data_IF_159043537619
#
_entry.id   IF_159043537619
#
_cell.length_a   1.000
_cell.length_b   1.000
_cell.length_c   1.000
_cell.angle_alpha   90.00
_cell.angle_beta   90.00
_cell.angle_gamma   90.00
#
_symmetry.space_group_name_H-M   'P 1'
#
loop_
_entity.id
_entity.type
_entity.pdbx_description
1 polymer ?
#
# COMPACT_ATOMS: atom_id res chain seq x y z
N UNK A 1 -25.04 -13.61 -9.45
CA UNK A 1 -23.53 -13.11 -9.00
C UNK A 1 -23.24 -11.81 -10.00
N UNK A 2 -23.73 -10.45 -9.61
CA UNK A 2 -23.05 -9.37 -10.34
C UNK A 2 -21.47 -9.66 -10.70
N UNK A 3 -20.97 -9.57 -11.75
CA UNK A 3 -19.57 -9.68 -12.12
C UNK A 3 -19.83 -7.86 -12.98
N UNK A 4 -19.49 -6.84 -11.40
CA UNK A 4 -19.00 -5.70 -12.43
C UNK A 4 -17.70 -5.74 -13.39
N UNK A 5 -18.01 -6.01 -14.67
CA UNK A 5 -16.88 -5.73 -15.30
C UNK A 5 -16.38 -4.15 -15.12
N UNK A 6 -15.80 -4.05 -14.15
CA UNK A 6 -14.50 -2.17 -14.01
C UNK A 6 -14.36 -2.25 -15.10
N UNK A 7 -14.52 -1.56 -16.47
CA UNK A 7 -13.81 -0.97 -17.61
C UNK A 7 -12.99 0.11 -17.11
N UNK A 8 -12.01 0.37 -17.40
CA UNK A 8 -11.39 1.06 -16.80
C UNK A 8 -11.59 2.45 -17.55
N UNK A 9 -11.79 3.32 -17.10
CA UNK A 9 -12.23 4.94 -18.08
C UNK A 9 -11.07 5.57 -18.10
N UNK A 10 -11.22 5.87 -19.13
CA UNK A 10 -9.96 7.41 -19.86
C UNK A 10 -9.55 7.89 -18.93
N UNK A 11 -10.59 8.83 -17.93
CA UNK A 11 -9.76 9.33 -16.62
C UNK A 11 -9.36 8.73 -15.40
N UNK A 12 -9.60 7.43 -15.24
CA UNK A 12 -9.03 6.26 -14.66
C UNK A 12 -7.55 5.68 -15.09
N UNK A 13 -7.39 5.94 -16.40
CA UNK A 13 -6.11 5.54 -17.09
C UNK A 13 -5.05 6.92 -17.12
N UNK A 14 -5.76 8.60 -17.45
CA UNK A 14 -4.85 8.92 -17.05
C UNK A 14 -4.29 9.12 -15.26
N UNK A 15 -5.37 9.26 -14.56
CA UNK A 15 -4.87 9.23 -13.07
C UNK A 15 -3.80 7.34 -12.80
N UNK A 16 -3.83 6.75 -13.09
CA UNK A 16 -2.97 5.64 -13.26
C UNK A 16 -1.72 6.28 -13.71
N UNK A 17 -1.75 6.74 -15.13
CA UNK A 17 -0.43 7.28 -15.73
C UNK A 17 0.39 8.30 -14.74
N UNK A 18 -0.40 8.99 -14.13
CA UNK A 18 -0.02 10.41 -13.15
C UNK A 18 0.92 9.66 -12.13
N UNK A 19 0.00 8.25 -11.64
CA UNK A 19 0.87 7.39 -10.66
C UNK A 19 2.29 7.35 -10.66
N UNK A 20 2.27 6.33 -11.82
CA UNK A 20 3.73 5.68 -12.51
C UNK A 20 4.67 6.68 -12.82
N UNK A 21 3.95 8.32 -13.69
CA UNK A 21 4.83 9.20 -13.64
C UNK A 21 5.79 9.59 -12.23
N UNK A 22 4.55 10.16 -11.25
CA UNK A 22 5.13 10.76 -10.21
C UNK A 22 6.30 9.97 -9.46
N UNK A 23 5.64 8.34 -9.60
CA UNK A 23 7.10 7.49 -9.17
C UNK A 23 8.56 7.31 -9.88
N UNK A 24 8.18 7.78 -11.24
CA UNK A 24 9.43 7.40 -12.12
C UNK A 24 9.09 6.60 -12.80
N UNK A 25 8.40 5.69 -12.95
CA UNK A 25 8.25 4.73 -13.93
C UNK A 25 7.69 5.17 -15.12
N UNK A 26 8.17 4.42 -16.83
CA UNK A 26 7.79 4.74 -17.76
C UNK A 26 6.31 4.59 -17.90
N UNK A 27 5.68 5.91 -18.69
CA UNK A 27 4.14 6.02 -18.71
C UNK A 27 4.32 5.43 -20.18
N UNK A 28 4.94 5.06 -21.00
CA UNK A 28 4.41 5.24 -22.79
C UNK A 28 3.85 3.79 -23.08
N UNK A 29 4.15 2.96 -22.10
CA UNK A 29 3.76 1.72 -22.02
C UNK A 29 2.10 1.27 -21.80
N UNK A 30 1.42 1.92 -21.36
CA UNK A 30 0.11 2.12 -21.20
C UNK A 30 -0.78 2.66 -22.33
N UNK A 31 -0.15 3.01 -23.35
CA UNK A 31 -0.43 3.97 -24.77
C UNK A 31 -0.93 2.72 -25.55
N UNK A 32 -0.06 1.62 -25.96
CA UNK A 32 0.08 0.54 -27.38
C UNK A 32 -0.54 -0.56 -27.12
N UNK A 33 -0.85 -1.27 -26.08
CA UNK A 33 -1.48 -2.57 -25.92
C UNK A 33 -1.65 -2.97 -24.44
N UNK A 34 -3.19 -3.52 -23.80
CA UNK A 34 -2.80 -3.86 -22.45
C UNK A 34 -2.29 -4.51 -21.88
N UNK A 35 -1.78 -5.79 -23.24
CA UNK A 35 -0.97 -7.21 -22.62
C UNK A 35 0.44 -6.41 -22.10
N UNK A 36 1.08 -5.30 -22.46
CA UNK A 36 2.17 -5.11 -22.62
C UNK A 36 2.70 -3.89 -21.01
N UNK A 37 1.45 -3.85 -20.52
CA UNK A 37 1.70 -3.24 -18.71
C UNK A 37 3.49 -4.07 -18.49
N UNK A 38 3.94 -2.92 -18.41
CA UNK A 38 5.22 -3.22 -17.78
C UNK A 38 5.07 -3.60 -16.14
N UNK A 39 5.76 -4.23 -15.34
CA UNK A 39 5.25 -4.75 -13.98
C UNK A 39 4.76 -3.79 -12.71
N UNK A 40 5.56 -2.50 -12.96
CA UNK A 40 4.44 -0.99 -11.89
C UNK A 40 3.22 -1.17 -12.57
N UNK A 41 3.14 -0.76 -13.56
CA UNK A 41 1.60 -0.94 -14.42
C UNK A 41 0.76 -1.73 -14.09
N UNK A 42 0.90 -2.73 -14.26
CA UNK A 42 0.19 -4.23 -14.09
C UNK A 42 -0.07 -3.97 -12.67
N UNK A 43 0.28 -3.95 -11.28
CA UNK A 43 0.37 -3.26 -10.01
C UNK A 43 -0.34 -2.81 -9.82
N UNK A 44 -0.15 -1.61 -10.04
CA UNK A 44 -1.05 -0.07 -10.11
C UNK A 44 -2.78 -0.52 -10.31
N UNK A 45 -2.57 -1.03 -11.67
CA UNK A 45 -4.14 -1.24 -12.51
C UNK A 45 -4.46 -2.34 -11.55
N UNK A 46 -3.93 -3.12 -10.81
CA UNK A 46 -4.69 -4.09 -9.97
C UNK A 46 -5.12 -3.62 -8.96
N UNK A 47 -4.35 -3.07 -8.11
CA UNK A 47 -4.95 -2.33 -7.32
C UNK A 47 -5.99 -1.27 -7.33
N UNK A 48 -5.90 -0.63 -8.36
CA UNK A 48 -7.17 0.30 -8.44
C UNK A 48 -8.24 -1.01 -8.79
N UNK A 49 -8.37 -1.78 -9.73
CA UNK A 49 -9.30 -2.68 -9.72
C UNK A 49 -9.73 -3.39 -8.29
N UNK A 50 -9.31 -3.29 -7.29
CA UNK A 50 -9.23 -4.01 -6.53
C UNK A 50 -9.85 -3.04 -5.11
N UNK A 51 -10.21 -1.94 -5.66
CA UNK A 51 -10.88 -0.82 -4.99
C UNK A 51 -10.13 0.23 -4.50
N UNK A 52 -8.79 0.47 -5.08
CA UNK A 52 -8.06 1.29 -4.46
C UNK A 52 -7.59 2.71 -5.19
N UNK A 53 -9.13 3.79 -5.57
CA UNK A 53 -9.05 4.68 -5.87
C UNK A 53 -8.48 5.88 -5.85
N UNK A 54 -7.52 5.98 -4.49
CA UNK A 54 -6.36 7.25 -4.52
C UNK A 54 -5.52 7.13 -4.92
N UNK A 55 -5.41 8.32 -5.43
CA UNK A 55 -3.40 8.44 -6.28
C UNK A 55 -2.72 7.92 -5.47
N UNK A 56 -2.81 8.84 -3.92
CA UNK A 56 -1.84 8.75 -2.86
C UNK A 56 -1.70 7.14 -2.36
N UNK A 57 -2.73 6.68 -2.45
CA UNK A 57 -2.78 5.17 -1.85
C UNK A 57 -2.10 4.00 -2.59
N UNK A 58 -2.47 4.43 -4.05
CA UNK A 58 -1.63 3.93 -5.38
C UNK A 58 0.15 3.82 -5.13
N UNK A 59 0.44 5.10 -5.84
CA UNK A 59 1.23 5.38 -5.14
C UNK A 59 2.53 5.00 -3.64
N UNK A 60 1.59 5.41 -3.08
CA UNK A 60 2.66 4.59 -1.50
C UNK A 60 2.74 2.83 -1.72
N UNK A 61 1.53 2.35 -2.16
CA UNK A 61 1.54 0.88 -2.83
C UNK A 61 2.76 0.76 -3.55
N UNK A 62 2.73 1.08 -4.68
CA UNK A 62 3.70 0.84 -5.29
C UNK A 62 4.91 1.25 -5.10
N UNK A 63 5.52 2.34 -4.04
CA UNK A 63 6.55 2.66 -3.83
C UNK A 63 6.26 0.90 -2.82
N UNK A 64 5.66 0.76 -1.98
CA UNK A 64 6.00 -0.31 -0.68
C UNK A 64 6.52 -2.00 -1.77
N UNK A 65 5.79 -1.86 -2.75
CA UNK A 65 5.55 -3.39 -3.69
C UNK A 65 7.35 -2.73 -4.39
N UNK A 66 7.50 -1.82 -4.85
CA UNK A 66 8.42 -1.76 -6.02
C UNK A 66 9.39 -1.12 -5.69
N UNK A 67 9.28 0.13 -5.26
CA UNK A 67 10.67 1.43 -4.81
C UNK A 67 9.57 1.88 -5.48
N UNK A 68 10.41 3.49 -6.14
CA UNK A 68 10.63 4.46 -6.75
C UNK A 68 11.65 3.95 -7.84
N UNK A 69 11.30 4.68 -9.27
CA UNK A 69 12.43 4.26 -10.39
C UNK A 69 13.53 5.26 -9.93
N UNK A 70 15.18 4.20 -9.85
CA UNK A 70 16.07 5.07 -10.21
C UNK A 70 16.48 5.68 -8.58
N UNK A 71 15.85 5.09 -7.62
CA UNK A 71 16.09 5.71 -6.02
C UNK A 71 16.20 4.08 -5.42
N UNK A 72 17.22 3.98 -4.62
CA UNK A 72 17.60 2.48 -3.68
C UNK A 72 16.51 2.01 -3.02
N UNK A 73 15.58 1.14 -3.61
CA UNK A 73 14.73 0.59 -2.45
C UNK A 73 14.74 0.70 -1.17
N UNK A 74 14.23 1.89 -0.83
CA UNK A 74 13.49 2.05 0.58
C UNK A 74 12.30 1.03 1.20
N UNK A 75 13.23 -0.17 1.91
CA UNK A 75 12.31 -1.43 2.19
C UNK A 75 10.84 -0.50 2.82
N UNK A 76 9.41 -0.65 2.53
CA UNK A 76 8.37 -0.25 3.26
C UNK A 76 8.58 -1.69 4.34
N UNK A 77 8.96 -1.14 5.34
CA UNK A 77 9.24 -2.04 6.19
C UNK A 77 8.29 -1.08 7.91
N UNK A 78 7.52 -1.65 7.71
CA UNK A 78 6.58 -1.08 9.03
C UNK A 78 7.54 -1.58 10.16
N UNK A 79 8.15 -0.45 10.51
CA UNK A 79 8.51 -0.64 11.75
C UNK A 79 8.52 -1.28 12.94
N UNK A 80 7.96 -2.79 13.17
CA UNK A 80 7.50 -3.44 13.95
C UNK A 80 7.93 -2.80 15.38
N UNK A 81 7.64 -2.70 16.82
CA UNK A 81 8.40 -2.41 17.79
C UNK A 81 9.18 -3.87 18.17
N UNK A 82 10.14 -3.22 18.91
CA UNK A 82 11.04 -4.58 19.78
C UNK A 82 9.71 -5.46 20.35
N UNK A 83 9.27 -4.87 20.42
CA UNK A 83 8.02 -6.13 21.37
C UNK A 83 7.40 -7.03 20.65
N UNK A 84 7.01 -6.35 19.43
CA UNK A 84 6.38 -7.66 18.20
C UNK A 84 7.21 -8.81 18.23
N UNK A 85 8.85 -8.29 18.29
CA UNK A 85 9.78 -9.37 17.85
C UNK A 85 9.78 -10.00 19.53
N UNK A 86 10.54 -9.00 20.22
CA UNK A 86 11.05 -9.86 21.87
C UNK A 86 9.95 -9.99 22.48
N UNK A 87 8.84 -9.94 22.24
CA UNK A 87 7.69 -10.46 23.45
C UNK A 87 7.45 -8.83 24.46
N UNK A 88 6.42 -8.50 25.11
CA UNK A 88 6.40 -7.56 25.95
C UNK A 88 7.27 -7.54 27.08
N UNK A 89 8.05 -6.63 27.18
CA UNK A 89 8.64 -6.51 29.01
C UNK A 89 7.35 -6.93 30.25
N UNK A 90 7.97 -7.65 31.21
CA UNK A 90 7.54 -7.98 32.18
C UNK A 90 6.97 -7.23 32.77
N UNK A 91 7.59 -5.82 33.05
CA UNK A 91 7.28 -4.98 33.38
C UNK A 91 5.19 -4.12 32.97
N UNK A 92 5.13 -4.90 31.71
CA UNK A 92 3.98 -3.65 30.61
C UNK A 92 3.07 -5.04 31.05
N UNK A 93 2.96 -6.42 31.45
CA UNK A 93 2.68 -7.42 31.13
C UNK A 93 1.54 -7.40 32.61
N UNK A 94 2.24 -6.88 33.53
CA UNK A 94 1.90 -6.28 34.67
C UNK A 94 0.31 -5.27 34.85
N UNK A 95 0.42 -4.20 33.95
CA UNK A 95 0.09 -3.16 34.16
C UNK A 95 -2.14 -3.23 34.09
N UNK A 96 -2.02 -4.40 33.86
CA UNK A 96 -3.23 -4.65 33.99
C UNK A 96 -3.74 -5.67 34.79
N UNK A 97 -3.09 -6.09 35.50
CA UNK A 97 -3.69 -6.57 36.95
C UNK A 97 -3.77 -5.44 38.28
N UNK A 98 -3.62 -4.54 38.12
CA UNK A 98 -3.82 -4.03 39.54
C UNK A 98 -4.95 -2.76 39.68
N UNK A 99 -5.70 -3.11 38.80
CA UNK A 99 -6.80 -2.11 38.82
C UNK A 99 -8.04 -2.49 39.23
N UNK A 100 -8.07 -3.69 39.95
CA UNK A 100 -9.48 -4.13 40.44
C UNK A 100 -9.02 -3.96 42.12
N UNK A 101 -8.35 -3.77 42.49
CA UNK A 101 -8.03 -3.12 44.14
C UNK A 101 -7.80 -1.75 44.60
N UNK A 102 -8.85 -1.24 44.45
CA UNK A 102 -8.68 -0.01 45.72
C UNK A 102 -10.16 0.82 45.49
N UNK A 103 -11.58 0.87 46.23
CA UNK A 103 -12.61 1.17 46.89
C UNK A 103 -13.07 1.08 47.66
N UNK A 104 -13.86 0.88 48.75
CA UNK A 104 -13.14 1.90 49.66
C UNK A 104 -14.37 1.47 51.15
N UNK A 105 -13.70 1.38 52.17
CA UNK A 105 -14.40 1.73 53.21
C UNK A 105 -15.93 1.85 53.66
#
# INVERSE_FOLDING_TARGET
>A
MSSIEYSISPSDFEMIRSVLDDAGYDVSVLVEDHSLFNTAALLVTKLFLSGVHSRSALAAKLECQLGRAGKHRQSCRRSLSRYAIQGLPIELQFRHAYTSSTVAN
#
